data_IF_481052820134
#
_entry.id   IF_481052820134
#
_cell.length_a   1.000
_cell.length_b   1.000
_cell.length_c   1.000
_cell.angle_alpha   90.00
_cell.angle_beta   90.00
_cell.angle_gamma   90.00
#
_symmetry.space_group_name_H-M   'P 1'
#
loop_
_entity.id
_entity.type
_entity.pdbx_description
1 polymer ?
#
# COMPACT_ATOMS: atom_id res chain seq x y z
N UNK A 1 -11.25 -9.99 19.79
CA UNK A 1 -10.38 -9.95 18.32
C UNK A 1 -11.71 -9.47 17.44
N UNK A 2 -11.97 -8.19 16.53
CA UNK A 2 -12.73 -7.70 15.65
C UNK A 2 -12.60 -8.78 14.49
N UNK A 3 -13.42 -9.68 14.01
CA UNK A 3 -13.54 -10.57 13.18
C UNK A 3 -14.43 -9.66 12.05
N UNK A 4 -13.53 -9.13 10.87
CA UNK A 4 -13.98 -7.88 10.16
C UNK A 4 -14.40 -9.15 8.62
N UNK A 5 -15.85 -8.99 8.49
CA UNK A 5 -16.30 -9.64 7.74
C UNK A 5 -15.84 -9.84 6.42
N UNK A 6 -15.61 -11.05 5.42
CA UNK A 6 -14.93 -10.97 4.06
C UNK A 6 -15.56 -10.02 3.41
N UNK A 7 -16.33 -9.51 2.93
CA UNK A 7 -17.22 -8.69 2.61
C UNK A 7 -17.05 -7.31 2.84
N UNK A 8 -16.20 -6.97 3.98
CA UNK A 8 -16.12 -5.49 3.72
C UNK A 8 -14.73 -5.41 3.43
N UNK A 9 -13.63 -6.40 3.83
CA UNK A 9 -11.88 -6.54 2.82
C UNK A 9 -12.41 -6.26 1.54
N UNK A 10 -13.43 -6.70 0.74
CA UNK A 10 -13.39 -7.08 -0.52
C UNK A 10 -13.69 -5.17 -0.78
N UNK A 11 -14.98 -4.50 -0.53
CA UNK A 11 -15.13 -3.20 -1.10
C UNK A 11 -14.00 -2.28 -0.49
N UNK A 12 -13.32 -2.71 0.71
CA UNK A 12 -11.84 -1.60 0.74
C UNK A 12 -10.73 -1.69 -0.09
N UNK A 13 -10.25 -3.13 -0.76
CA UNK A 13 -9.79 -3.81 -1.54
C UNK A 13 -10.36 -3.08 -3.02
N UNK A 14 -11.51 -3.36 -3.00
CA UNK A 14 -11.89 -2.34 -4.70
C UNK A 14 -11.35 -0.96 -4.83
N UNK A 15 -11.86 -0.44 -3.50
CA UNK A 15 -11.92 1.12 -3.21
C UNK A 15 -10.40 1.81 -4.01
N UNK A 16 -9.61 0.76 -3.00
CA UNK A 16 -7.89 1.19 -3.19
C UNK A 16 -7.24 0.51 -4.33
N UNK A 17 -7.84 0.10 -5.59
CA UNK A 17 -7.50 -0.17 -6.63
C UNK A 17 -8.33 0.71 -7.77
N UNK A 18 -9.22 1.26 -7.36
CA UNK A 18 -10.52 2.50 -8.17
C UNK A 18 -9.17 3.57 -7.57
N UNK A 19 -8.51 3.58 -6.74
CA UNK A 19 -8.08 5.21 -6.30
C UNK A 19 -6.77 4.81 -7.38
N UNK A 20 -5.74 4.25 -6.88
CA UNK A 20 -5.01 3.57 -7.30
C UNK A 20 -4.64 3.83 -8.81
N UNK A 21 -5.79 3.55 -9.64
CA UNK A 21 -6.01 3.02 -11.21
C UNK A 21 -6.21 5.13 -11.64
N UNK A 22 -7.15 5.60 -10.69
CA UNK A 22 -7.55 7.18 -11.05
C UNK A 22 -6.03 8.16 -10.98
N UNK A 23 -4.88 7.17 -9.77
CA UNK A 23 -3.85 8.41 -9.88
C UNK A 23 -2.78 8.06 -10.61
N UNK A 24 -2.84 6.67 -11.51
CA UNK A 24 -2.11 6.27 -12.37
C UNK A 24 -2.50 6.90 -13.41
N UNK A 25 -3.68 7.02 -13.76
CA UNK A 25 -4.26 7.77 -15.28
C UNK A 25 -4.35 9.41 -15.08
N UNK A 26 -4.06 9.92 -13.88
CA UNK A 26 -3.87 11.33 -13.99
C UNK A 26 -1.70 11.57 -13.80
N UNK A 27 -1.28 10.35 -13.74
CA UNK A 27 -0.23 10.75 -13.81
C UNK A 27 0.53 10.50 -15.16
N UNK A 28 -0.16 9.79 -15.91
CA UNK A 28 -0.03 9.16 -17.71
C UNK A 28 -0.28 10.27 -18.09
N UNK A 29 -1.51 11.19 -17.75
CA UNK A 29 -2.10 11.75 -18.87
C UNK A 29 -1.02 13.46 -18.64
N UNK A 30 -0.48 13.83 -17.06
CA UNK A 30 0.29 14.48 -16.76
C UNK A 30 1.65 14.41 -17.82
N UNK A 31 2.15 12.67 -17.71
CA UNK A 31 3.44 12.84 -18.56
C UNK A 31 3.37 12.79 -20.30
N UNK A 32 1.58 12.66 -20.58
CA UNK A 32 1.93 12.72 -22.00
C UNK A 32 1.58 14.32 -22.32
N UNK A 33 1.29 15.31 -21.60
CA UNK A 33 0.91 16.87 -21.74
C UNK A 33 2.75 17.10 -21.58
N UNK A 34 3.58 16.81 -20.59
CA UNK A 34 4.71 16.89 -20.69
C UNK A 34 5.43 16.59 -22.31
N UNK A 35 5.33 15.86 -22.35
CA UNK A 35 5.77 14.89 -23.59
C UNK A 35 4.61 15.81 -25.34
N UNK A 36 4.19 16.75 -24.67
CA UNK A 36 3.62 17.33 -25.92
C UNK A 36 2.92 16.78 -26.64
N UNK A 37 2.33 15.30 -26.31
CA UNK A 37 1.16 14.69 -27.20
C UNK A 37 0.46 15.26 -27.90
N UNK A 38 -0.47 15.75 -26.98
CA UNK A 38 -1.69 16.33 -27.61
C UNK A 38 -1.49 18.05 -27.40
N UNK A 39 -2.57 18.88 -27.80
CA UNK A 39 -2.09 20.52 -28.17
C UNK A 39 -2.35 21.06 -27.09
N UNK A 40 -3.37 20.26 -26.22
CA UNK A 40 -4.24 21.44 -24.97
C UNK A 40 -4.16 20.60 -23.61
N UNK A 41 -4.50 20.94 -22.87
CA UNK A 41 -4.54 19.99 -21.43
C UNK A 41 -5.56 19.64 -21.12
N UNK A 42 -6.87 20.46 -21.83
CA UNK A 42 -7.94 20.18 -21.90
C UNK A 42 -8.02 18.87 -23.20
N UNK A 43 -7.49 18.77 -24.44
CA UNK A 43 -7.36 17.49 -25.05
C UNK A 43 -6.82 16.49 -24.33
N UNK A 44 -5.69 16.69 -23.16
CA UNK A 44 -5.27 15.31 -22.33
C UNK A 44 -5.86 15.05 -22.00
N UNK A 45 -6.82 15.85 -20.98
CA UNK A 45 -7.84 15.89 -20.04
C UNK A 45 -8.81 15.00 -20.45
N UNK A 46 -9.81 15.11 -21.24
CA UNK A 46 -10.45 14.44 -22.62
C UNK A 46 -10.10 12.84 -22.98
N UNK A 47 -8.89 12.60 -23.42
CA UNK A 47 -8.05 11.48 -23.34
C UNK A 47 -8.39 10.51 -22.54
N UNK A 48 -7.41 10.99 -21.40
CA UNK A 48 -7.55 10.19 -20.04
C UNK A 48 -8.30 9.92 -19.30
N UNK A 49 -9.42 10.54 -19.45
CA UNK A 49 -11.02 10.75 -18.72
C UNK A 49 -10.34 11.07 -17.02
N UNK A 50 -9.83 12.61 -17.37
CA UNK A 50 -9.41 13.06 -16.14
C UNK A 50 -10.14 14.07 -16.13
N UNK A 51 -10.65 14.25 -15.01
CA UNK A 51 -11.29 15.63 -14.74
C UNK A 51 -9.89 17.28 -14.82
N UNK A 52 -10.47 18.00 -15.78
CA UNK A 52 -9.57 19.28 -16.29
C UNK A 52 -8.98 19.80 -15.04
N UNK A 53 -9.89 20.21 -14.21
CA UNK A 53 -9.23 20.99 -12.77
C UNK A 53 -8.36 19.82 -11.74
N UNK A 54 -8.55 18.31 -11.72
CA UNK A 54 -7.53 17.55 -11.08
C UNK A 54 -6.58 17.87 -12.22
N UNK A 55 -6.42 18.00 -13.43
CA UNK A 55 -4.91 17.88 -14.38
C UNK A 55 -4.41 19.31 -13.87
N UNK A 56 -4.94 20.56 -14.50
CA UNK A 56 -4.33 21.47 -13.97
C UNK A 56 -3.87 21.97 -12.82
N UNK A 57 -4.50 21.61 -11.63
CA UNK A 57 -3.84 21.06 -10.48
C UNK A 57 -2.64 21.07 -10.27
N UNK A 58 -2.87 19.61 -10.48
CA UNK A 58 -1.52 19.02 -10.70
C UNK A 58 -0.19 18.96 -11.48
N UNK A 59 -0.53 20.04 -12.70
CA UNK A 59 0.29 20.38 -13.78
C UNK A 59 1.05 22.06 -12.93
N UNK A 60 0.01 22.69 -12.33
CA UNK A 60 0.68 23.68 -10.98
C UNK A 60 1.20 23.33 -10.08
N UNK A 61 1.47 22.17 -9.78
CA UNK A 61 2.59 21.39 -8.79
C UNK A 61 1.99 20.66 -7.48
N UNK A 62 0.47 20.89 -7.95
CA UNK A 62 -0.18 19.63 -6.57
C UNK A 62 0.39 18.47 -6.38
N UNK A 63 0.68 17.99 -5.36
CA UNK A 63 0.85 16.92 -5.64
C UNK A 63 -0.48 15.99 -5.57
N UNK A 64 -0.28 14.93 -5.73
CA UNK A 64 -1.11 13.77 -6.06
C UNK A 64 -1.34 13.29 -4.32
N UNK A 65 -2.75 12.88 -3.97
CA UNK A 65 -3.00 12.56 -2.58
C UNK A 65 -2.09 11.20 -2.09
N UNK A 66 -1.87 10.27 -2.42
CA UNK A 66 -0.88 9.49 -2.23
C UNK A 66 0.75 10.19 -2.07
N UNK A 67 1.55 10.86 -2.95
CA UNK A 67 2.44 11.55 -2.48
C UNK A 67 2.01 12.39 -1.63
N UNK A 68 1.18 13.05 -1.00
CA UNK A 68 0.74 14.38 -0.03
C UNK A 68 1.09 13.45 1.07
N UNK A 69 0.57 11.73 1.40
CA UNK A 69 0.39 11.27 2.50
C UNK A 69 1.49 10.28 2.43
N UNK A 70 2.56 9.73 1.68
CA UNK A 70 3.04 9.06 1.73
C UNK A 70 4.26 9.34 3.30
N UNK A 71 4.77 10.97 2.98
CA UNK A 71 5.45 12.03 4.55
C UNK A 71 4.89 11.29 5.63
N UNK A 72 3.53 11.08 5.99
CA UNK A 72 2.88 11.09 7.16
C UNK A 72 3.08 9.24 7.38
N UNK A 73 3.23 8.52 6.45
CA UNK A 73 3.23 6.93 6.58
C UNK A 73 4.40 6.70 7.71
N UNK A 74 3.86 6.04 8.73
CA UNK A 74 4.97 5.61 9.84
C UNK A 74 6.24 4.41 8.90
N UNK A 75 5.73 3.62 7.62
CA UNK A 75 6.64 3.14 7.46
C UNK A 75 6.59 3.31 5.68
N UNK A 76 7.95 3.74 5.17
CA UNK A 76 7.95 4.37 3.86
C UNK A 76 7.77 3.42 2.47
N UNK A 77 7.07 3.61 1.71
CA UNK A 77 6.65 2.56 0.70
C UNK A 77 8.00 1.51 0.34
N UNK A 78 9.33 1.96 0.33
CA UNK A 78 10.53 1.30 0.52
C UNK A 78 10.77 0.01 1.42
N UNK A 79 9.95 0.07 2.51
CA UNK A 79 10.69 -0.96 3.68
C UNK A 79 9.13 -1.84 3.27
N UNK A 80 7.78 -1.04 3.17
CA UNK A 80 7.08 -1.94 2.81
C UNK A 80 6.77 -2.92 1.46
N UNK A 81 7.92 -2.41 0.85
CA UNK A 81 8.33 -3.32 -0.38
C UNK A 81 9.11 -4.32 0.09
N UNK A 82 10.24 -4.38 0.85
CA UNK A 82 10.65 -4.75 1.63
C UNK A 82 10.46 -6.13 2.46
N UNK A 83 9.18 -5.38 3.04
CA UNK A 83 8.23 -6.51 3.62
C UNK A 83 7.77 -7.56 2.96
N UNK A 84 7.09 -7.03 1.83
CA UNK A 84 5.85 -7.71 0.75
C UNK A 84 7.24 -8.62 0.26
N UNK A 85 8.05 -9.01 -0.31
CA UNK A 85 9.29 -9.39 -0.95
C UNK A 85 9.94 -10.46 0.80
N UNK A 86 10.01 -10.48 1.31
CA UNK A 86 10.82 -11.24 2.61
C UNK A 86 9.16 -12.40 2.60
N UNK A 87 8.16 -11.99 2.64
CA UNK A 87 7.23 -12.59 2.94
C UNK A 87 7.02 -13.82 1.80
N UNK A 88 7.02 -13.26 0.46
CA UNK A 88 7.18 -13.81 -0.64
C UNK A 88 7.92 -14.82 -0.75
N UNK A 89 9.39 -14.52 -0.45
CA UNK A 89 10.61 -15.40 0.13
C UNK A 89 10.32 -16.70 1.22
N UNK A 90 10.06 -15.95 2.04
CA UNK A 90 9.15 -17.27 3.19
C UNK A 90 8.50 -17.96 2.74
N UNK A 91 7.18 -17.58 1.92
CA UNK A 91 6.17 -18.45 1.20
C UNK A 91 6.93 -19.56 0.47
N UNK A 92 7.60 -19.23 -0.67
CA UNK A 92 8.20 -19.53 -1.59
C UNK A 92 9.31 -20.57 -0.67
N UNK A 93 9.53 -20.70 0.35
CA UNK A 93 10.43 -21.96 1.68
C UNK A 93 9.50 -22.38 2.26
N UNK A 94 7.75 -22.00 1.84
CA UNK A 94 7.03 -23.08 2.77
C UNK A 94 6.63 -22.72 4.27
N UNK A 95 7.51 -21.56 4.06
CA UNK A 95 7.11 -21.08 5.93
C UNK A 95 6.12 -20.18 5.72
N UNK A 96 5.12 -20.25 6.73
CA UNK A 96 3.88 -19.20 6.79
C UNK A 96 4.20 -17.84 8.25
N UNK A 97 4.23 -16.56 7.55
CA UNK A 97 3.80 -15.80 8.44
C UNK A 97 3.30 -15.12 8.74
N UNK A 98 3.35 -15.34 10.73
CA UNK A 98 2.34 -15.23 11.57
C UNK A 98 2.34 -13.76 11.90
N UNK A 99 1.76 -13.11 12.21
CA UNK A 99 1.00 -11.69 12.23
C UNK A 99 1.95 -10.93 13.31
N UNK A 100 2.29 -11.37 14.39
CA UNK A 100 3.23 -10.87 15.36
C UNK A 100 4.97 -11.32 14.42
N UNK A 101 4.94 -11.90 13.56
CA UNK A 101 6.43 -11.79 12.90
C UNK A 101 6.39 -10.76 12.13
N UNK A 102 5.23 -10.43 11.44
CA UNK A 102 5.45 -9.34 10.50
C UNK A 102 5.51 -8.27 11.16
N UNK A 103 4.74 -7.79 12.69
CA UNK A 103 4.69 -6.54 13.41
C UNK A 103 6.27 -6.61 13.47
N UNK A 104 7.37 -7.71 14.30
CA UNK A 104 8.35 -7.32 14.82
C UNK A 104 9.13 -7.36 13.92
N UNK A 105 9.30 -7.17 12.63
CA UNK A 105 9.86 -6.99 11.56
C UNK A 105 9.66 -5.23 10.94
N UNK A 106 8.28 -5.45 10.53
CA UNK A 106 7.86 -3.85 10.69
C UNK A 106 8.51 -2.78 11.95
N UNK A 107 8.37 -3.47 12.94
CA UNK A 107 8.76 -2.16 14.11
C UNK A 107 10.81 -2.58 13.85
N UNK A 108 11.19 -3.18 13.36
CA UNK A 108 12.37 -3.36 13.55
C UNK A 108 13.16 -2.41 12.57
N UNK A 109 12.78 -2.66 11.28
CA UNK A 109 12.85 -1.31 10.19
C UNK A 109 12.51 0.07 10.75
N UNK A 110 11.36 -0.02 10.81
CA UNK A 110 11.12 1.01 11.78
C UNK A 110 12.14 2.30 12.84
N UNK A 111 12.71 1.27 14.01
CA UNK A 111 13.86 1.58 14.85
C UNK A 111 14.98 2.06 14.11
N UNK A 112 15.24 0.89 13.26
CA UNK A 112 16.35 1.17 11.98
C UNK A 112 16.83 2.75 11.42
N UNK A 113 14.95 2.96 11.23
CA UNK A 113 15.16 4.10 10.40
C UNK A 113 15.38 5.60 11.14
N UNK A 114 14.50 5.10 12.35
CA UNK A 114 14.16 6.58 13.09
C UNK A 114 15.50 6.96 14.34
N UNK A 115 16.26 5.87 14.25
CA UNK A 115 17.52 5.81 15.19
C UNK A 115 16.56 6.02 16.78
N UNK A 116 15.46 5.09 16.79
CA UNK A 116 14.90 5.40 17.86
C UNK A 116 14.54 3.61 18.08
N UNK A 117 14.77 3.77 19.62
CA UNK A 117 14.41 2.46 19.53
C UNK A 117 12.96 1.93 20.35
N UNK A 118 12.50 2.80 20.82
CA UNK A 118 11.15 2.83 21.46
C UNK A 118 9.97 2.68 20.15
N UNK A 119 10.35 3.52 19.09
CA UNK A 119 9.79 3.24 17.90
C UNK A 119 8.87 2.40 17.98
N UNK A 120 7.53 2.24 17.82
CA UNK A 120 6.61 1.14 18.33
C UNK A 120 5.41 1.74 17.06
N UNK A 121 4.72 0.79 16.22
CA UNK A 121 3.53 0.50 15.42
C UNK A 121 2.43 0.59 16.07
N UNK A 122 0.90 1.45 15.15
CA UNK A 122 0.00 1.26 15.47
C UNK A 122 -0.65 -0.08 15.89
N UNK A 123 -1.71 -0.30 16.86
CA UNK A 123 -2.44 -1.66 17.01
C UNK A 123 -3.06 -2.05 15.84
N UNK A 124 -3.63 -1.04 14.51
CA UNK A 124 -4.11 -1.62 13.97
C UNK A 124 -3.47 -1.74 12.16
N UNK A 125 -2.21 -1.20 12.37
CA UNK A 125 -1.10 -1.47 11.27
C UNK A 125 -0.67 -2.59 10.35
N UNK A 126 -0.79 -4.09 11.78
CA UNK A 126 -1.03 -4.78 10.67
C UNK A 126 -2.24 -5.27 10.19
N UNK A 127 -3.15 -4.92 10.67
CA UNK A 127 -4.45 -5.02 9.71
C UNK A 127 -4.81 -4.38 8.32
N UNK A 128 -4.32 -3.33 8.74
CA UNK A 128 -3.83 -2.34 7.87
C UNK A 128 -2.89 -2.61 6.45
N UNK A 129 -1.83 -3.22 6.64
CA UNK A 129 -0.93 -3.83 5.79
C UNK A 129 -1.38 -4.97 5.16
N UNK A 130 -2.19 -6.26 5.76
CA UNK A 130 -2.90 -7.00 5.33
C UNK A 130 -3.94 -6.76 3.90
N UNK A 131 -4.67 -5.19 4.37
CA UNK A 131 -5.76 -4.71 3.59
C UNK A 131 -5.11 -4.16 2.51
N UNK A 132 -3.87 -3.50 2.44
CA UNK A 132 -3.78 -2.88 1.57
C UNK A 132 -2.35 -4.10 0.67
N UNK A 133 -2.49 -5.29 1.21
CA UNK A 133 -1.79 -6.46 0.21
C UNK A 133 -2.46 -7.51 0.67
N UNK A 134 -3.67 -7.38 -0.94
CA UNK A 134 -4.61 -8.70 -0.38
C UNK A 134 -4.00 -10.33 -1.54
N UNK A 135 -2.83 -9.88 -2.53
CA UNK A 135 -2.09 -10.82 -2.72
C UNK A 135 -1.45 -11.80 -1.92
N UNK A 136 -1.18 -11.28 -0.78
CA UNK A 136 -0.94 -11.60 0.41
C UNK A 136 -1.79 -12.31 1.04
N UNK A 137 -2.54 -12.93 0.83
CA UNK A 137 -4.19 -13.26 1.96
C UNK A 137 -4.17 -14.77 1.75
N UNK A 138 -3.22 -15.53 0.25
CA UNK A 138 -2.99 -17.08 0.35
C UNK A 138 -1.99 -17.49 1.49
N UNK A 139 -0.87 -16.40 1.64
CA UNK A 139 0.63 -16.59 2.33
C UNK A 139 0.13 -16.25 4.40
N UNK A 140 -1.40 -16.18 4.53
CA UNK A 140 -1.10 -15.62 6.10
C UNK A 140 -1.60 -16.91 6.23
N UNK A 141 -1.35 -18.02 7.08
CA UNK A 141 -1.90 -18.97 7.75
C UNK A 141 -3.71 -18.86 8.27
N UNK A 142 -4.33 -19.33 7.50
CA UNK A 142 -5.91 -19.23 8.19
C UNK A 142 -5.65 -19.93 9.82
N UNK A 143 -5.54 -19.76 10.86
CA UNK A 143 -5.58 -20.69 11.99
C UNK A 143 -4.82 -21.72 12.03
N UNK A 144 -3.63 -21.74 12.04
CA UNK A 144 -3.25 -23.25 13.23
C UNK A 144 -2.77 -22.66 14.28
N UNK A 145 -3.66 -22.31 15.46
CA UNK A 145 -3.77 -21.97 16.98
C UNK A 145 -2.38 -22.42 17.24
N UNK A 146 -1.55 -21.90 18.27
CA UNK A 146 -0.21 -22.15 18.85
C UNK A 146 -0.35 -23.47 20.47
N UNK A 147 -0.95 -24.11 19.45
CA UNK A 147 -1.55 -25.38 20.01
C UNK A 147 -0.67 -26.40 20.25
N UNK A 148 0.64 -26.93 19.36
CA UNK A 148 1.44 -27.91 18.69
C UNK A 148 2.54 -27.62 18.30
N UNK A 149 3.30 -26.76 19.98
CA UNK A 149 4.86 -26.93 20.28
C UNK A 149 4.68 -27.49 22.18
N UNK A 150 4.65 -28.93 22.26
CA UNK A 150 4.34 -29.47 23.27
C UNK A 150 3.86 -31.33 23.09
N UNK A 151 4.67 -31.54 22.67
CA UNK A 151 4.63 -33.18 22.86
C UNK A 151 5.84 -33.49 22.91
#
# INVERSE_FOLDING_TARGET
MVNISPRKWVAKAQLQTDRDQKEHEIQEALSAFQKGQFKDLKATAEHHNVPYNTLWDCSKGCKSHTAAYQHLQAIPPEAKELLVRHIQKQAHYGFLVTTQNLRQLAEQLLRQRTNNNDATLGPNWVSAFKQQHPELRSYYSRKMDAARVLS
#
